data_IF_448116427288
#
_entry.id   IF_448116427288
#
_cell.length_a   1.000
_cell.length_b   1.000
_cell.length_c   1.000
_cell.angle_alpha   90.00
_cell.angle_beta   90.00
_cell.angle_gamma   90.00
#
_symmetry.space_group_name_H-M   'P 1'
#
loop_
_entity.id
_entity.type
_entity.pdbx_description
1 polymer ?
#
# COMPACT_ATOMS: atom_id res chain seq x y z
N UNK A 1 -47.92 52.39 -58.04
CA UNK A 1 -48.11 52.03 -56.76
C UNK A 1 -47.57 50.47 -56.49
N UNK A 2 -46.55 50.24 -56.39
CA UNK A 2 -46.28 48.68 -56.10
C UNK A 2 -45.66 49.03 -54.33
N UNK A 3 -45.91 47.86 -53.73
CA UNK A 3 -45.68 47.87 -52.40
C UNK A 3 -44.40 46.70 -52.80
N UNK A 4 -43.47 47.07 -51.42
CA UNK A 4 -42.50 46.47 -51.14
C UNK A 4 -42.64 45.71 -49.91
N UNK A 5 -42.45 44.46 -49.67
CA UNK A 5 -42.25 43.76 -48.75
C UNK A 5 -41.11 43.28 -48.77
N UNK A 6 -40.82 43.95 -47.03
CA UNK A 6 -39.73 43.66 -46.87
C UNK A 6 -39.68 42.31 -45.50
N UNK A 7 -38.86 41.20 -46.27
CA UNK A 7 -39.06 40.26 -45.41
C UNK A 7 -37.88 39.99 -44.10
N UNK A 8 -38.12 39.97 -42.89
CA UNK A 8 -36.84 40.23 -42.18
C UNK A 8 -36.58 38.99 -41.52
N UNK A 9 -35.26 38.53 -41.97
CA UNK A 9 -34.84 37.07 -41.97
C UNK A 9 -34.19 36.95 -40.44
N UNK A 10 -34.61 36.41 -39.87
CA UNK A 10 -34.17 36.02 -38.08
C UNK A 10 -33.08 35.27 -38.16
N UNK A 11 -32.15 35.49 -38.12
CA UNK A 11 -30.85 34.65 -37.95
C UNK A 11 -30.86 34.36 -36.27
N UNK A 12 -31.34 33.23 -36.27
CA UNK A 12 -31.12 32.63 -34.93
C UNK A 12 -29.56 32.08 -34.72
N UNK A 13 -28.79 32.67 -33.68
CA UNK A 13 -27.44 32.73 -33.66
C UNK A 13 -27.78 31.35 -32.44
N UNK A 14 -27.46 30.13 -32.77
CA UNK A 14 -27.24 28.88 -31.60
C UNK A 14 -26.01 29.01 -31.16
N UNK A 15 -25.77 29.65 -30.16
CA UNK A 15 -24.39 29.45 -29.32
C UNK A 15 -24.17 28.22 -29.14
N UNK A 16 -23.03 27.38 -29.63
CA UNK A 16 -22.44 26.21 -28.97
C UNK A 16 -21.74 26.98 -28.06
N UNK A 17 -22.27 26.58 -26.71
CA UNK A 17 -21.53 26.71 -26.02
C UNK A 17 -20.63 25.24 -25.77
N UNK A 18 -19.57 25.03 -26.60
CA UNK A 18 -18.52 23.86 -26.12
C UNK A 18 -17.95 24.40 -25.00
N UNK A 19 -18.25 23.40 -23.79
CA UNK A 19 -17.97 23.25 -22.63
C UNK A 19 -15.90 22.50 -22.79
N UNK A 20 -15.24 23.44 -23.26
CA UNK A 20 -13.93 23.85 -23.41
C UNK A 20 -13.23 22.90 -21.75
N UNK A 21 -13.60 21.43 -21.63
CA UNK A 21 -12.96 20.85 -20.65
C UNK A 21 -10.98 21.53 -20.56
N UNK A 22 -10.97 22.43 -19.54
CA UNK A 22 -9.53 22.74 -19.13
C UNK A 22 -9.06 21.45 -19.52
N UNK A 23 -8.14 20.79 -19.50
CA UNK A 23 -7.26 19.95 -19.41
C UNK A 23 -6.40 20.75 -18.53
N UNK A 24 -6.98 20.56 -17.37
CA UNK A 24 -5.78 20.77 -16.14
C UNK A 24 -4.05 19.86 -16.53
N UNK A 25 -3.32 20.70 -16.81
CA UNK A 25 -1.81 20.37 -17.33
C UNK A 25 -1.34 19.79 -15.85
N UNK A 26 -2.07 18.78 -15.62
CA UNK A 26 -0.71 18.20 -14.21
C UNK A 26 0.99 18.15 -14.76
N UNK A 27 1.36 19.49 -14.02
CA UNK A 27 2.48 19.18 -13.78
C UNK A 27 3.18 17.99 -12.90
N UNK A 28 3.59 17.31 -13.66
CA UNK A 28 3.86 16.06 -13.14
C UNK A 28 5.14 16.32 -12.49
N UNK A 29 5.05 15.53 -11.03
CA UNK A 29 6.17 15.88 -10.25
C UNK A 29 7.39 14.97 -10.61
N UNK A 30 8.12 16.19 -10.43
CA UNK A 30 10.00 14.82 -10.74
C UNK A 30 10.35 15.39 -9.36
N UNK A 31 10.82 14.21 -9.24
CA UNK A 31 11.82 13.66 -7.99
C UNK A 31 13.52 13.65 -8.38
N UNK A 32 14.22 14.37 -8.02
CA UNK A 32 15.96 14.04 -7.90
C UNK A 32 16.23 13.27 -7.37
N UNK A 33 16.60 12.02 -7.67
CA UNK A 33 16.88 11.04 -6.57
C UNK A 33 18.39 11.23 -5.68
N UNK A 34 18.92 11.60 -6.58
CA UNK A 34 20.37 12.29 -6.43
C UNK A 34 21.32 13.57 -5.59
N UNK A 35 19.89 14.11 -5.31
CA UNK A 35 19.95 15.84 -4.62
C UNK A 35 19.39 15.29 -2.90
N UNK A 36 20.41 16.20 -2.35
CA UNK A 36 20.65 16.05 -1.40
C UNK A 36 18.98 17.57 -0.28
N UNK A 37 17.65 16.97 -0.41
CA UNK A 37 16.62 18.07 -0.04
C UNK A 37 16.75 18.98 1.56
N UNK A 38 16.13 19.23 1.44
CA UNK A 38 16.10 20.51 2.83
C UNK A 38 15.22 20.00 4.37
N UNK A 39 15.39 19.51 5.03
CA UNK A 39 14.55 18.64 5.85
C UNK A 39 13.53 19.06 6.95
N UNK A 40 12.40 18.92 6.90
CA UNK A 40 11.64 19.13 7.25
C UNK A 40 10.61 18.24 8.50
N UNK A 41 10.29 18.82 9.51
CA UNK A 41 9.37 17.81 10.50
C UNK A 41 8.27 18.25 10.77
N UNK A 42 7.82 16.79 10.19
CA UNK A 42 6.12 16.59 10.89
C UNK A 42 5.72 16.16 11.75
N UNK A 43 4.94 17.07 12.86
CA UNK A 43 4.00 16.12 13.42
C UNK A 43 2.35 15.52 13.18
N UNK A 44 2.10 14.19 13.52
CA UNK A 44 1.55 13.28 12.51
C UNK A 44 0.06 13.72 12.75
N UNK A 45 0.08 13.90 14.51
CA UNK A 45 -1.00 14.49 14.71
C UNK A 45 -1.69 15.60 14.40
N UNK A 46 -0.87 16.93 13.57
CA UNK A 46 -1.51 18.19 13.01
C UNK A 46 -2.02 17.74 11.39
N UNK A 47 -1.39 17.24 11.05
CA UNK A 47 -1.32 16.47 9.63
C UNK A 47 -2.67 15.00 9.33
N UNK A 48 -2.65 14.54 10.05
CA UNK A 48 -4.15 13.63 10.02
C UNK A 48 -4.76 13.16 11.38
N UNK A 49 -5.54 12.33 11.40
CA UNK A 49 -6.07 11.84 12.62
C UNK A 49 -5.62 10.29 12.77
N UNK A 50 -5.26 10.49 14.03
CA UNK A 50 -5.14 8.94 14.91
C UNK A 50 -5.82 8.04 15.30
N UNK A 51 -5.75 6.98 15.35
CA UNK A 51 -6.75 6.33 16.32
C UNK A 51 -5.45 4.74 16.62
N UNK A 52 -6.03 4.33 18.01
CA UNK A 52 -5.26 3.48 18.91
C UNK A 52 -5.89 2.38 18.76
N UNK A 53 -5.91 0.86 18.56
CA UNK A 53 -6.74 0.08 19.13
C UNK A 53 -5.48 -0.85 19.84
N UNK A 54 -6.13 -1.06 21.08
CA UNK A 54 -5.13 -2.23 22.06
C UNK A 54 -5.79 -3.14 21.51
N UNK A 55 -4.91 -4.37 21.32
CA UNK A 55 -5.40 -5.76 20.95
C UNK A 55 -5.60 -6.63 22.30
N UNK A 56 -6.52 -7.48 22.09
CA UNK A 56 -6.76 -8.05 23.60
C UNK A 56 -6.26 -9.54 23.66
N UNK A 57 -5.34 -9.58 24.73
CA UNK A 57 -4.20 -10.46 24.72
C UNK A 57 -4.96 -11.44 25.86
N UNK A 58 -4.90 -12.87 25.99
CA UNK A 58 -5.46 -13.78 26.56
C UNK A 58 -4.48 -15.01 26.31
N UNK A 59 -4.71 -15.95 26.70
CA UNK A 59 -4.21 -17.79 26.25
C UNK A 59 -4.60 -18.25 24.77
N UNK A 60 -5.36 -17.61 23.87
CA UNK A 60 -5.76 -17.81 22.73
C UNK A 60 -5.32 -16.69 22.04
N UNK A 61 -5.36 -15.23 21.97
CA UNK A 61 -4.97 -14.55 21.34
C UNK A 61 -3.48 -13.76 21.71
N UNK A 62 -2.52 -14.41 21.39
CA UNK A 62 -0.65 -13.73 21.80
C UNK A 62 -0.29 -13.90 20.52
N UNK A 63 -0.42 -12.31 19.95
CA UNK A 63 0.38 -12.10 18.54
C UNK A 63 1.27 -10.97 18.65
N UNK A 64 2.54 -11.01 17.82
CA UNK A 64 3.26 -9.81 17.24
C UNK A 64 2.55 -8.38 16.57
N UNK A 65 1.30 -8.95 16.52
CA UNK A 65 1.19 -7.75 15.90
C UNK A 65 1.15 -7.32 14.24
N UNK A 66 1.29 -8.29 13.41
CA UNK A 66 1.58 -8.69 12.24
C UNK A 66 -0.02 -7.73 11.42
N UNK A 67 -0.19 -6.85 11.16
CA UNK A 67 -1.31 -6.44 10.51
C UNK A 67 -1.47 -7.01 9.39
N UNK A 68 -2.75 -7.42 8.64
CA UNK A 68 -2.48 -8.06 7.52
C UNK A 68 -3.55 -7.38 6.48
N UNK A 69 -4.67 -7.46 7.05
CA UNK A 69 -6.21 -6.52 6.65
C UNK A 69 -6.84 -5.98 7.56
N UNK A 70 -7.33 -5.03 7.04
CA UNK A 70 -8.18 -3.95 7.87
C UNK A 70 -9.25 -3.82 7.16
N UNK A 71 -10.87 -4.08 7.84
CA UNK A 71 -11.85 -3.68 7.45
C UNK A 71 -12.61 -2.82 8.34
N UNK A 72 -14.25 -2.82 8.19
CA UNK A 72 -14.97 -2.03 8.84
C UNK A 72 -15.53 -2.96 9.80
N UNK A 73 -15.26 -3.97 10.35
CA UNK A 73 -15.93 -4.76 11.60
C UNK A 73 -14.61 -5.50 11.73
N UNK A 74 -13.42 -6.30 10.92
CA UNK A 74 -12.72 -7.00 11.41
C UNK A 74 -11.05 -6.40 11.11
N UNK A 75 -10.23 -6.97 12.18
CA UNK A 75 -8.58 -6.72 12.18
C UNK A 75 -8.01 -8.26 11.90
N UNK A 76 -7.72 -8.35 10.59
CA UNK A 76 -7.21 -9.84 10.52
C UNK A 76 -4.97 -9.33 10.59
N UNK A 77 -4.48 -10.12 11.52
CA UNK A 77 -3.26 -10.53 12.00
C UNK A 77 -2.09 -11.56 12.01
N UNK A 78 -1.24 -11.63 11.56
CA UNK A 78 -0.80 -13.06 11.76
C UNK A 78 0.88 -12.56 12.84
N UNK A 79 1.52 -13.88 12.76
CA UNK A 79 2.49 -13.95 13.84
C UNK A 79 3.67 -13.52 12.57
N UNK A 80 5.48 -13.27 13.14
CA UNK A 80 6.00 -13.59 11.93
C UNK A 80 6.83 -14.52 11.84
N UNK A 81 6.56 -15.57 12.91
CA UNK A 81 7.16 -16.91 13.40
C UNK A 81 6.19 -18.27 12.34
N UNK A 82 5.85 -17.55 11.03
CA UNK A 82 4.76 -18.36 10.16
C UNK A 82 4.35 -19.70 10.78
N UNK A 83 3.73 -19.58 11.98
CA UNK A 83 2.56 -20.68 12.49
C UNK A 83 1.66 -21.06 11.84
N UNK A 84 0.82 -20.16 10.94
CA UNK A 84 0.12 -20.31 10.15
C UNK A 84 -1.15 -20.02 10.69
N UNK A 85 -1.13 -19.21 11.90
CA UNK A 85 -2.41 -18.39 12.60
C UNK A 85 -2.76 -17.25 12.18
N UNK A 86 -3.93 -17.47 11.95
CA UNK A 86 -4.47 -15.60 11.51
C UNK A 86 -5.64 -15.47 12.64
N UNK A 87 -5.21 -14.76 13.31
CA UNK A 87 -6.53 -13.84 14.64
C UNK A 87 -6.85 -12.73 14.00
N UNK A 88 -8.13 -13.01 14.21
CA UNK A 88 -9.46 -12.05 13.78
C UNK A 88 -9.70 -11.09 14.77
N UNK A 89 -9.64 -10.06 15.15
CA UNK A 89 -9.80 -9.06 16.46
C UNK A 89 -11.41 -8.15 15.67
N UNK A 90 -12.14 -7.81 16.53
CA UNK A 90 -13.25 -6.69 16.57
C UNK A 90 -11.99 -5.10 16.13
N UNK A 91 -12.34 -4.51 15.39
CA UNK A 91 -12.09 -3.53 14.82
C UNK A 91 -12.18 -2.22 15.36
N UNK A 92 -13.30 -2.23 16.17
CA UNK A 92 -13.61 -0.61 17.10
C UNK A 92 -12.96 -1.32 18.74
N UNK A 93 -12.77 -2.41 18.76
CA UNK A 93 -13.01 -3.16 20.26
C UNK A 93 -11.64 -3.46 20.84
N UNK A 94 -10.50 -4.04 19.35
CA UNK A 94 -9.63 -4.71 19.63
C UNK A 94 -9.78 -6.04 20.14
N UNK A 95 -10.85 -6.39 20.75
CA UNK A 95 -11.17 -7.89 21.46
C UNK A 95 -10.95 -9.24 20.51
N UNK A 96 -10.49 -9.94 20.74
CA UNK A 96 -10.80 -11.13 20.01
C UNK A 96 -11.92 -11.85 19.53
N UNK A 97 -11.58 -12.10 18.49
CA UNK A 97 -13.28 -13.09 17.75
C UNK A 97 -12.92 -14.04 17.43
N UNK A 98 -12.11 -14.44 17.03
CA UNK A 98 -11.41 -16.22 16.37
C UNK A 98 -10.05 -16.33 16.17
N UNK A 99 -9.41 -17.22 16.19
CA UNK A 99 -8.57 -17.90 15.54
C UNK A 99 -8.16 -18.90 14.75
N UNK A 100 -7.95 -18.84 13.28
CA UNK A 100 -7.91 -19.76 12.23
C UNK A 100 -6.49 -20.06 11.69
N UNK A 101 -6.27 -21.49 11.56
CA UNK A 101 -5.19 -22.21 11.42
C UNK A 101 -5.48 -22.91 10.31
N UNK A 102 -5.37 -23.20 8.88
CA UNK A 102 -5.35 -24.03 7.92
C UNK A 102 -3.76 -24.26 7.77
N UNK A 103 -2.68 -24.23 8.03
CA UNK A 103 -1.37 -24.62 7.83
C UNK A 103 -1.39 -26.19 7.60
N UNK A 104 -1.02 -26.60 6.13
CA UNK A 104 -1.21 -28.24 6.10
C UNK A 104 -0.48 -28.27 4.45
N UNK A 105 -0.87 -29.27 4.09
CA UNK A 105 -0.60 -29.32 2.57
C UNK A 105 -0.99 -30.44 2.09
N UNK A 106 -2.55 -30.37 2.54
CA UNK A 106 -4.02 -31.08 2.34
C UNK A 106 -4.46 -30.18 1.34
N UNK A 107 -5.83 -30.46 0.68
CA UNK A 107 -6.83 -29.62 -0.13
C UNK A 107 -7.63 -28.56 0.93
N UNK A 108 -7.23 -28.01 0.45
CA UNK A 108 -7.58 -26.34 0.97
C UNK A 108 -6.51 -25.87 1.86
N UNK A 109 -5.68 -26.16 2.41
CA UNK A 109 -4.63 -25.91 3.47
C UNK A 109 -3.40 -24.95 2.50
N UNK A 110 -3.32 -24.22 2.95
CA UNK A 110 -2.01 -22.84 3.00
C UNK A 110 -0.89 -23.62 3.55
N UNK A 111 0.55 -23.51 3.15
CA UNK A 111 1.70 -23.88 3.23
C UNK A 111 2.18 -22.51 4.31
N UNK A 112 1.98 -21.07 3.76
CA UNK A 112 2.51 -19.97 4.22
C UNK A 112 1.57 -18.97 3.64
N UNK A 113 1.99 -18.20 4.58
CA UNK A 113 0.79 -16.82 4.86
C UNK A 113 1.81 -15.62 3.93
N UNK A 114 1.53 -15.23 2.70
CA UNK A 114 2.48 -14.11 1.81
C UNK A 114 1.63 -13.03 2.42
N UNK A 115 0.47 -12.87 2.24
CA UNK A 115 -0.67 -11.75 2.24
C UNK A 115 -2.14 -12.76 2.61
N UNK A 116 -2.85 -11.54 3.46
CA UNK A 116 -4.29 -12.14 3.63
C UNK A 116 -5.23 -10.42 3.04
N UNK A 117 -5.91 -11.09 2.34
CA UNK A 117 -7.26 -9.68 1.47
C UNK A 117 -8.18 -10.29 2.34
N UNK A 118 -8.91 -9.09 2.72
CA UNK A 118 -10.24 -9.36 3.45
C UNK A 118 -11.27 -9.16 2.69
N UNK A 119 -12.38 -9.52 2.58
CA UNK A 119 -13.74 -9.13 1.56
C UNK A 119 -14.99 -9.49 2.37
N UNK A 120 -15.10 -8.30 3.38
CA UNK A 120 -16.15 -8.60 3.98
C UNK A 120 -17.40 -8.74 3.26
N UNK A 121 -17.85 -7.98 2.43
CA UNK A 121 -18.81 -7.20 1.11
C UNK A 121 -19.35 -9.44 0.95
N UNK A 122 -18.67 -9.61 0.66
CA UNK A 122 -18.76 -11.12 0.33
C UNK A 122 -18.50 -12.24 1.28
N UNK A 123 -18.14 -11.99 2.08
CA UNK A 123 -18.13 -12.91 3.35
C UNK A 123 -17.04 -13.81 3.37
N UNK A 124 -15.63 -13.40 2.72
CA UNK A 124 -14.49 -14.39 1.83
C UNK A 124 -13.45 -13.59 2.70
N UNK A 125 -12.22 -14.39 2.91
CA UNK A 125 -11.14 -14.01 2.91
C UNK A 125 -9.87 -14.64 2.00
N UNK A 126 -8.96 -14.01 1.49
CA UNK A 126 -8.57 -14.85 0.17
C UNK A 126 -6.78 -14.90 0.77
N UNK A 127 -5.83 -16.11 1.14
CA UNK A 127 -4.77 -15.99 1.12
C UNK A 127 -3.87 -16.59 0.54
N UNK A 128 -3.23 -15.23 0.10
CA UNK A 128 -2.45 -15.06 -0.89
C UNK A 128 -1.00 -16.34 -0.45
N UNK A 129 -0.57 -17.00 -1.47
CA UNK A 129 0.62 -18.16 -1.04
C UNK A 129 1.42 -18.27 -1.80
N UNK A 130 2.35 -17.84 -1.78
CA UNK A 130 3.53 -17.32 -2.75
C UNK A 130 4.47 -18.85 -3.36
N UNK A 131 4.39 -19.93 -2.50
CA UNK A 131 5.37 -21.19 -2.23
C UNK A 131 4.52 -21.87 -3.16
N UNK A 132 3.17 -22.41 -2.94
CA UNK A 132 2.78 -22.97 -3.89
C UNK A 132 1.67 -22.31 -5.24
N UNK A 133 2.04 -21.10 -5.27
CA UNK A 133 1.49 -20.51 -6.26
C UNK A 133 -0.14 -20.42 -6.59
N UNK A 134 -0.57 -20.04 -5.41
CA UNK A 134 -2.31 -20.42 -4.99
C UNK A 134 -2.47 -19.59 -3.91
N UNK A 135 -3.92 -19.08 -4.81
CA UNK A 135 -4.90 -18.20 -3.25
C UNK A 135 -5.75 -19.33 -2.86
N UNK A 136 -5.53 -19.27 -1.76
CA UNK A 136 -6.53 -19.65 -0.85
C UNK A 136 -7.88 -19.21 -0.74
N UNK A 137 -9.26 -19.74 -0.66
CA UNK A 137 -10.39 -18.72 0.18
C UNK A 137 -10.93 -19.21 1.14
N UNK A 138 -11.35 -18.48 2.02
CA UNK A 138 -11.92 -19.02 3.44
C UNK A 138 -13.36 -18.25 3.25
N UNK A 139 -14.69 -18.68 3.92
CA UNK A 139 -15.37 -17.86 4.81
C UNK A 139 -14.78 -16.82 5.99
N UNK A 140 -15.67 -16.17 6.40
CA UNK A 140 -14.65 -15.20 7.66
C UNK A 140 -14.68 -16.37 8.83
N UNK A 141 -15.31 -17.30 8.67
CA UNK A 141 -15.52 -18.96 9.91
C UNK A 141 -13.82 -19.23 9.52
N UNK A 142 -13.25 -19.33 8.85
CA UNK A 142 -12.47 -20.10 8.28
C UNK A 142 -12.11 -21.88 7.67
N UNK A 143 -13.70 -21.52 7.12
CA UNK A 143 -14.19 -22.76 6.54
C UNK A 143 -13.79 -22.61 4.45
N UNK A 144 -12.86 -23.51 4.17
CA UNK A 144 -12.38 -23.62 2.96
C UNK A 144 -13.44 -23.40 1.72
N UNK A 145 -13.55 -22.46 0.81
CA UNK A 145 -14.72 -22.92 -0.13
C UNK A 145 -13.80 -23.14 -1.71
N UNK A 146 -12.58 -22.65 -2.01
CA UNK A 146 -11.89 -22.77 -3.06
C UNK A 146 -10.35 -22.13 -3.20
N UNK A 147 -9.42 -22.62 -4.40
CA UNK A 147 -8.38 -22.27 -4.79
C UNK A 147 -8.24 -21.95 -5.66
N UNK A 148 -7.43 -21.10 -6.41
CA UNK A 148 -7.20 -20.93 -7.82
C UNK A 148 -5.41 -20.39 -7.55
N UNK A 149 -5.03 -20.91 -8.97
CA UNK A 149 -3.33 -20.41 -9.05
C UNK A 149 -3.18 -19.16 -9.60
N UNK A 150 -2.09 -18.54 -9.40
CA UNK A 150 -1.15 -17.75 -10.23
C UNK A 150 -1.39 -17.75 -11.62
N UNK A 151 -1.04 -16.80 -12.13
CA UNK A 151 -1.02 -17.05 -13.47
C UNK A 151 -0.24 -17.67 -14.13
N UNK A 152 0.31 -18.22 -15.30
CA UNK A 152 1.20 -19.44 -15.64
C UNK A 152 2.18 -18.63 -15.48
N UNK A 153 3.81 -19.01 -14.77
CA UNK A 153 5.17 -18.38 -14.65
C UNK A 153 5.01 -17.60 -13.95
N UNK A 154 3.64 -16.81 -13.37
CA UNK A 154 3.58 -15.83 -12.31
C UNK A 154 3.67 -16.08 -10.75
N UNK A 155 3.95 -15.42 -10.04
CA UNK A 155 4.27 -15.01 -8.34
C UNK A 155 3.46 -13.99 -8.02
N UNK A 156 2.71 -13.84 -7.15
CA UNK A 156 2.06 -12.64 -6.95
C UNK A 156 2.77 -12.40 -5.32
N UNK A 157 3.67 -10.80 -5.53
CA UNK A 157 3.65 -10.40 -4.10
C UNK A 157 2.17 -9.71 -3.34
N UNK A 158 1.70 -8.85 -3.81
CA UNK A 158 0.75 -7.95 -3.34
C UNK A 158 -0.10 -8.22 -4.20
N UNK A 159 -1.72 -8.33 -3.38
CA UNK A 159 -3.01 -9.14 -4.04
C UNK A 159 -3.53 -7.88 -3.15
N UNK A 160 -4.42 -7.18 -3.76
CA UNK A 160 -5.64 -5.99 -3.01
C UNK A 160 -6.91 -6.37 -3.51
N UNK A 161 -7.74 -6.41 -2.70
CA UNK A 161 -9.25 -6.28 -3.60
C UNK A 161 -9.35 -4.70 -4.84
N UNK A 162 -9.78 -5.34 -5.52
CA UNK A 162 -10.08 -4.08 -6.60
C UNK A 162 -11.78 -3.82 -6.93
N UNK A 163 -12.13 -4.55 -7.21
CA UNK A 163 -13.81 -4.28 -6.79
C UNK A 163 -14.53 -5.63 -6.43
N UNK A 164 -15.86 -5.31 -6.49
CA UNK A 164 -16.84 -6.78 -6.16
C UNK A 164 -16.24 -7.72 -6.39
N UNK A 165 -16.02 -8.29 -7.95
CA UNK A 165 -15.82 -9.35 -8.10
C UNK A 165 -13.69 -9.54 -8.65
N UNK A 166 -13.23 -8.97 -8.42
CA UNK A 166 -11.82 -8.83 -8.85
C UNK A 166 -10.82 -8.07 -7.66
N UNK A 167 -9.66 -9.15 -7.76
CA UNK A 167 -8.44 -8.44 -7.11
C UNK A 167 -7.43 -7.99 -8.07
N UNK A 168 -6.70 -7.05 -7.55
CA UNK A 168 -5.34 -6.46 -8.42
C UNK A 168 -4.03 -7.03 -7.64
N UNK A 169 -3.22 -7.50 -9.09
CA UNK A 169 -1.98 -7.79 -8.09
C UNK A 169 -1.11 -7.49 -8.60
N UNK A 170 0.02 -7.79 -8.51
CA UNK A 170 1.27 -7.06 -8.66
C UNK A 170 2.14 -8.99 -9.01
N UNK A 171 2.57 -9.28 -9.91
CA UNK A 171 3.63 -10.29 -10.26
C UNK A 171 5.15 -10.24 -10.35
N UNK A 172 5.27 -10.09 -9.27
CA UNK A 172 7.18 -10.29 -8.78
C UNK A 172 8.32 -11.22 -9.57
N UNK A 173 7.40 -12.30 -10.66
CA UNK A 173 8.83 -12.94 -11.13
C UNK A 173 9.45 -12.39 -12.17
N UNK A 174 9.77 -11.10 -12.54
CA UNK A 174 10.48 -10.23 -13.21
C UNK A 174 11.49 -9.83 -11.84
N UNK A 175 11.53 -10.28 -10.68
CA UNK A 175 12.54 -9.93 -9.36
C UNK A 175 13.71 -11.05 -9.72
N UNK A 176 12.99 -11.74 -10.52
CA UNK A 176 14.56 -12.73 -11.18
C UNK A 176 15.44 -12.23 -12.46
N UNK A 177 15.21 -11.44 -13.05
CA UNK A 177 15.27 -11.22 -13.98
C UNK A 177 16.27 -9.45 -14.29
N UNK A 178 16.55 -9.02 -13.06
CA UNK A 178 17.20 -8.09 -12.75
C UNK A 178 18.12 -7.56 -14.40
N UNK A 179 18.13 -6.58 -14.53
CA UNK A 179 19.15 -6.36 -15.93
C UNK A 179 18.72 -6.78 -17.52
N UNK A 180 17.80 -7.63 -17.45
CA UNK A 180 17.21 -8.31 -18.47
C UNK A 180 16.12 -7.21 -19.43
N UNK A 181 15.81 -7.48 -21.18
CA UNK A 181 14.90 -6.85 -21.90
C UNK A 181 13.30 -7.30 -20.65
N UNK A 182 12.40 -6.29 -20.97
CA UNK A 182 11.33 -6.83 -20.78
C UNK A 182 10.82 -7.95 -21.94
N UNK A 183 9.98 -8.92 -20.87
CA UNK A 183 9.35 -9.71 -21.91
C UNK A 183 7.69 -9.07 -22.62
N UNK A 184 8.31 -9.11 -24.22
CA UNK A 184 6.99 -8.91 -24.82
C UNK A 184 5.98 -9.14 -24.49
N UNK A 185 4.69 -8.71 -24.37
CA UNK A 185 3.72 -8.47 -24.35
C UNK A 185 3.07 -9.05 -22.16
N UNK A 186 4.07 -8.95 -21.89
CA UNK A 186 4.26 -9.60 -20.23
C UNK A 186 3.36 -8.19 -18.98
N UNK A 187 2.72 -8.05 -18.78
CA UNK A 187 1.94 -7.16 -17.51
C UNK A 187 2.27 -7.69 -16.38
N UNK A 188 2.67 -6.48 -15.11
CA UNK A 188 3.09 -7.48 -13.95
C UNK A 188 2.17 -6.82 -13.20
N UNK A 189 1.37 -6.04 -13.45
CA UNK A 189 -0.21 -5.39 -12.61
C UNK A 189 -1.12 -5.95 -13.76
N UNK A 190 -2.10 -6.98 -12.73
CA UNK A 190 -3.37 -7.83 -13.48
C UNK A 190 -4.23 -7.39 -12.80
N UNK A 191 -5.40 -7.34 -12.83
CA UNK A 191 -6.72 -7.55 -12.32
C UNK A 191 -7.17 -9.12 -12.94
N UNK A 192 -7.26 -9.89 -11.39
CA UNK A 192 -8.03 -11.28 -11.83
C UNK A 192 -9.55 -11.38 -11.07
N UNK A 193 -10.27 -12.51 -11.61
CA UNK A 193 -11.53 -12.71 -10.74
C UNK A 193 -11.01 -13.64 -9.58
N UNK A 194 -12.22 -12.88 -8.68
CA UNK A 194 -11.93 -13.40 -7.22
C UNK A 194 -12.67 -15.00 -7.75
N UNK A 195 -13.23 -15.31 -8.33
CA UNK A 195 -13.75 -16.49 -8.16
C UNK A 195 -13.15 -17.86 -8.89
N UNK A 196 -11.97 -17.70 -9.76
CA UNK A 196 -11.29 -18.86 -9.83
C UNK A 196 -9.98 -18.33 -10.89
N UNK A 197 -9.59 -16.96 -10.85
CA UNK A 197 -8.03 -16.15 -10.53
C UNK A 197 -7.89 -15.97 -12.75
N UNK A 198 -9.02 -16.04 -12.83
CA UNK A 198 -8.35 -15.57 -14.62
C UNK A 198 -8.46 -14.55 -14.92
N UNK A 199 -7.46 -13.87 -15.37
CA UNK A 199 -6.73 -12.32 -15.96
C UNK A 199 -8.08 -11.56 -16.50
N UNK A 200 -8.78 -11.02 -16.00
CA UNK A 200 -9.84 -10.11 -16.32
C UNK A 200 -8.89 -8.87 -17.08
N UNK A 201 -7.75 -8.35 -17.24
CA UNK A 201 -7.38 -6.93 -17.51
C UNK A 201 -5.64 -7.00 -17.05
N UNK A 202 -5.24 -6.70 -18.08
CA UNK A 202 -3.83 -6.52 -17.82
C UNK A 202 -3.70 -4.82 -17.84
N UNK A 203 -2.28 -4.35 -17.20
CA UNK A 203 -2.16 -2.98 -16.68
C UNK A 203 -0.45 -3.21 -17.43
N UNK A 204 -0.54 -2.66 -18.79
CA UNK A 204 0.98 -2.20 -19.32
C UNK A 204 1.57 -0.95 -18.54
N UNK A 205 2.59 -1.34 -17.93
CA UNK A 205 4.24 0.16 -17.78
C UNK A 205 4.72 -0.15 -18.70
N UNK A 206 5.26 0.91 -19.28
CA UNK A 206 6.60 0.84 -20.15
C UNK A 206 7.37 0.69 -19.49
N UNK A 207 8.53 0.03 -19.75
CA UNK A 207 9.84 0.10 -19.72
C UNK A 207 10.70 -1.00 -20.65
N UNK A 208 12.08 -0.67 -20.51
CA UNK A 208 12.75 -1.43 -21.44
C UNK A 208 13.63 -2.19 -20.82
N UNK A 209 13.95 -2.31 -19.68
CA UNK A 209 15.35 -3.17 -19.13
C UNK A 209 14.42 -3.23 -17.90
N UNK A 210 14.74 -4.67 -17.27
CA UNK A 210 13.87 -5.04 -15.48
C UNK A 210 15.23 -4.32 -14.52
N UNK A 211 14.21 -3.56 -13.72
CA UNK A 211 15.59 -2.93 -12.50
C UNK A 211 14.21 -3.63 -11.33
N UNK A 212 15.24 -4.19 -10.45
CA UNK A 212 14.32 -4.95 -9.28
C UNK A 212 15.22 -3.99 -7.67
N UNK A 213 14.31 -4.41 -6.82
CA UNK A 213 14.66 -4.16 -5.36
C UNK A 213 15.40 -5.51 -4.84
N UNK A 214 16.71 -5.94 -5.73
CA UNK A 214 17.47 -7.20 -5.35
C UNK A 214 18.78 -6.89 -5.41
N UNK A 215 19.31 -7.25 -4.65
CA UNK A 215 20.72 -7.52 -4.62
C UNK A 215 21.70 -8.70 -4.86
N UNK A 216 22.44 -9.69 -5.98
CA UNK A 216 22.89 -10.86 -5.61
C UNK A 216 24.31 -10.36 -5.71
N UNK A 217 24.93 -11.16 -5.13
CA UNK A 217 26.78 -11.27 -5.01
C UNK A 217 26.97 -12.85 -4.51
N UNK A 218 27.99 -13.53 -5.35
CA UNK A 218 28.83 -14.81 -4.62
C UNK A 218 27.40 -15.53 -4.34
N UNK A 219 26.17 -15.40 -5.18
CA UNK A 219 25.18 -16.71 -4.55
C UNK A 219 24.16 -16.21 -3.49
N UNK A 220 24.65 -14.80 -3.00
CA UNK A 220 23.94 -14.60 -1.57
C UNK A 220 23.10 -13.40 -2.46
N UNK A 221 21.38 -13.45 -1.97
CA UNK A 221 20.67 -12.52 -2.24
C UNK A 221 19.75 -11.67 -1.46
N UNK A 222 19.61 -10.48 -0.87
CA UNK A 222 19.15 -9.69 -0.45
C UNK A 222 18.12 -9.00 -1.19
N UNK A 223 16.81 -8.92 -0.52
CA UNK A 223 15.67 -7.92 -1.07
C UNK A 223 15.10 -7.18 -0.44
N UNK A 224 14.55 -6.09 -1.08
CA UNK A 224 14.01 -5.30 0.31
C UNK A 224 12.27 -4.99 -0.22
N UNK A 225 11.28 -5.22 0.31
CA UNK A 225 9.84 -4.59 -0.14
C UNK A 225 9.38 -3.17 -0.66
N UNK A 226 9.24 -3.16 -1.93
CA UNK A 226 8.72 -1.75 -2.04
C UNK A 226 7.36 -1.90 -2.77
N UNK A 227 6.32 -1.41 -2.01
CA UNK A 227 4.97 -1.39 -2.32
C UNK A 227 4.79 -0.62 -3.97
N UNK A 228 4.00 -1.74 -4.65
CA UNK A 228 3.57 -1.88 -6.19
C UNK A 228 2.32 -1.39 -6.50
N UNK A 229 1.18 -1.28 -5.47
CA UNK A 229 0.11 -1.41 -5.95
C UNK A 229 -0.61 -0.32 -4.95
N UNK A 230 -0.57 1.16 -4.63
CA UNK A 230 -1.19 1.45 -3.60
C UNK A 230 -2.31 2.27 -3.69
N UNK A 231 -3.87 2.40 -2.92
CA UNK A 231 -4.82 2.95 -3.11
C UNK A 231 -4.62 4.63 -3.31
N UNK A 232 -5.50 5.22 -4.32
CA UNK A 232 -5.53 6.90 -4.14
C UNK A 232 -6.99 7.04 -4.53
N UNK A 233 -7.50 7.66 -3.78
CA UNK A 233 -9.53 8.26 -3.73
C UNK A 233 -9.96 7.57 -4.96
N UNK A 234 -9.85 6.21 -4.58
CA UNK A 234 -10.93 5.32 -5.68
C UNK A 234 -9.82 4.71 -6.70
N UNK A 235 -8.84 5.69 -7.14
CA UNK A 235 -8.02 5.10 -8.13
C UNK A 235 -6.37 4.20 -7.58
N UNK A 236 -5.88 4.02 -8.47
CA UNK A 236 -4.38 3.31 -7.76
C UNK A 236 -3.12 3.56 -8.04
N UNK A 237 -2.56 4.30 -7.74
CA UNK A 237 -1.05 4.79 -7.53
C UNK A 237 -0.32 3.45 -8.12
N UNK A 238 0.57 3.05 -9.68
CA UNK A 238 1.43 2.16 -9.25
C UNK A 238 2.99 2.17 -9.61
N UNK A 239 3.62 1.61 -8.64
CA UNK A 239 5.00 1.35 -9.26
C UNK A 239 5.13 0.43 -9.78
N UNK A 240 5.99 0.86 -10.61
CA UNK A 240 7.27 -0.62 -11.52
C UNK A 240 8.56 -0.23 -11.46
N UNK A 241 9.30 -0.95 -10.30
CA UNK A 241 10.87 -0.35 -10.07
C UNK A 241 11.56 -0.32 -11.61
N UNK A 242 10.86 -0.91 -12.68
CA UNK A 242 11.73 -0.89 -13.76
C UNK A 242 11.45 0.35 -14.42
N UNK A 243 10.14 1.01 -14.24
CA UNK A 243 9.86 2.54 -14.64
C UNK A 243 10.18 3.35 -13.88
N UNK A 244 10.84 4.60 -14.27
CA UNK A 244 11.18 5.51 -13.72
C UNK A 244 9.74 6.79 -13.89
N UNK A 245 9.02 6.27 -14.32
CA UNK A 245 7.61 6.85 -13.77
C UNK A 245 6.73 6.32 -12.89
N UNK A 246 6.06 6.95 -11.89
CA UNK A 246 4.90 6.25 -10.94
C UNK A 246 3.67 6.32 -11.71
N UNK A 247 2.64 5.36 -12.26
CA UNK A 247 1.64 5.73 -12.88
C UNK A 247 0.04 5.98 -11.75
N UNK A 248 -0.38 6.99 -12.06
CA UNK A 248 -2.04 6.78 -11.65
C UNK A 248 -3.11 6.10 -12.53
N UNK A 249 -3.14 4.75 -11.98
CA UNK A 249 -4.39 3.98 -13.19
C UNK A 249 -5.69 4.32 -12.61
N UNK A 250 -6.46 4.79 -13.80
CA UNK A 250 -8.05 5.23 -13.49
C UNK A 250 -8.60 3.97 -14.02
N UNK A 251 -9.17 3.46 -13.10
CA UNK A 251 -10.01 2.34 -13.68
C UNK A 251 -11.20 2.07 -13.97
N UNK A 252 -12.12 3.54 -13.97
CA UNK A 252 -13.48 3.85 -14.94
C UNK A 252 -13.11 4.17 -16.33
N UNK A 253 -11.69 4.01 -16.80
CA UNK A 253 -11.40 4.86 -17.99
C UNK A 253 -10.22 3.94 -18.60
N UNK A 254 -9.93 2.76 -17.56
CA UNK A 254 -8.79 2.36 -18.05
C UNK A 254 -7.53 2.91 -18.84
N UNK A 255 -6.97 3.61 -17.87
CA UNK A 255 -6.43 4.80 -17.98
C UNK A 255 -4.78 5.24 -17.16
N UNK A 256 -3.57 4.82 -17.81
CA UNK A 256 -2.47 5.04 -16.95
C UNK A 256 -2.49 6.84 -17.39
N UNK A 257 -2.22 7.43 -15.74
CA UNK A 257 -1.15 9.03 -15.90
C UNK A 257 -0.44 9.09 -15.12
N UNK A 258 0.95 9.76 -16.11
CA UNK A 258 1.94 10.05 -15.41
C UNK A 258 1.63 10.83 -14.07
N UNK A 259 2.28 10.36 -12.81
CA UNK A 259 1.71 10.61 -11.54
C UNK A 259 3.63 11.67 -11.02
N UNK A 260 4.42 10.75 -11.35
CA UNK A 260 5.35 10.90 -10.59
C UNK A 260 6.47 11.01 -11.57
N UNK A 261 7.83 11.13 -11.62
CA UNK A 261 8.59 10.86 -12.56
C UNK A 261 10.25 10.87 -11.54
N UNK A 262 10.70 9.69 -11.45
CA UNK A 262 12.30 9.70 -10.91
C UNK A 262 13.10 10.51 -12.06
N UNK A 263 14.08 11.35 -11.39
CA UNK A 263 15.30 11.89 -12.18
C UNK A 263 16.42 11.65 -11.07
N UNK A 264 17.84 11.14 -12.23
CA UNK A 264 17.87 11.20 -13.35
C UNK A 264 17.35 9.80 -13.73
N UNK A 265 16.76 9.84 -14.98
CA UNK A 265 16.37 8.62 -15.50
C UNK A 265 17.37 7.75 -15.50
N UNK A 266 16.67 5.91 -15.73
CA UNK A 266 17.49 5.19 -15.67
C UNK A 266 18.72 4.88 -14.85
N UNK A 267 18.82 5.59 -13.74
CA UNK A 267 19.89 5.12 -12.33
C UNK A 267 19.05 4.24 -11.99
N UNK A 268 20.20 2.98 -12.04
CA UNK A 268 19.66 1.72 -11.64
C UNK A 268 20.25 1.01 -10.16
N UNK A 269 21.03 2.56 -9.50
CA UNK A 269 21.35 2.10 -7.89
C UNK A 269 20.27 2.83 -7.34
N UNK A 270 19.41 3.87 -7.56
CA UNK A 270 18.70 4.19 -7.05
C UNK A 270 16.65 3.90 -7.11
N UNK A 271 16.02 3.47 -6.15
CA UNK A 271 14.87 2.88 -6.88
C UNK A 271 14.06 4.05 -6.13
N UNK A 272 12.92 5.11 -6.08
CA UNK A 272 11.86 5.76 -5.84
C UNK A 272 10.40 4.74 -5.41
N UNK A 273 9.93 5.40 -4.46
CA UNK A 273 8.31 4.49 -4.77
C UNK A 273 7.55 5.72 -3.59
N UNK A 274 6.43 5.22 -3.86
CA UNK A 274 5.55 5.60 -3.16
C UNK A 274 5.12 5.39 -1.64
N UNK A 275 4.54 5.97 -0.63
CA UNK A 275 4.14 6.13 0.99
C UNK A 275 3.14 6.75 0.82
N UNK A 276 2.52 6.92 1.63
CA UNK A 276 1.06 7.74 2.08
C UNK A 276 0.95 8.69 1.60
N UNK A 277 0.20 9.48 1.15
CA UNK A 277 -0.65 10.30 -0.16
C UNK A 277 -2.10 11.27 0.30
N UNK A 278 -1.57 12.28 0.76
CA UNK A 278 -2.27 12.99 1.37
C UNK A 278 -3.14 14.35 0.06
N UNK A 279 -4.36 15.15 0.49
CA UNK A 279 -4.26 16.28 -0.31
C UNK A 279 -3.33 17.69 -0.16
N UNK A 280 -2.88 16.90 0.98
CA UNK A 280 -1.41 18.49 0.54
C UNK A 280 0.05 17.33 0.62
N UNK A 281 0.81 16.78 1.59
CA UNK A 281 1.67 16.03 0.97
C UNK A 281 1.60 14.33 0.44
N UNK A 282 2.72 14.38 -0.09
CA UNK A 282 2.74 13.34 -1.32
C UNK A 282 4.04 12.23 -0.22
N UNK A 283 3.87 11.21 0.23
CA UNK A 283 4.91 11.06 1.51
C UNK A 283 5.71 9.88 0.01
N UNK A 284 7.23 9.66 -0.02
CA UNK A 284 7.83 8.83 -0.61
C UNK A 284 9.16 8.60 -0.42
N UNK A 285 9.49 7.52 -0.79
CA UNK A 285 11.30 6.77 -0.47
C UNK A 285 11.90 6.62 -1.61
N UNK A 286 12.90 7.17 -1.23
CA UNK A 286 14.44 6.21 -2.11
C UNK A 286 14.86 5.42 -1.47
N UNK A 287 15.19 3.98 -2.18
CA UNK A 287 16.20 3.03 -1.78
C UNK A 287 17.28 2.99 -2.64
N UNK A 288 18.36 3.20 -1.70
CA UNK A 288 19.35 3.05 -2.48
C UNK A 288 19.85 1.57 -2.74
N UNK A 289 20.22 0.80 -3.82
CA UNK A 289 20.53 -0.94 -3.97
C UNK A 289 22.10 -0.97 -3.84
N UNK A 290 22.36 -0.78 -2.11
CA UNK A 290 23.14 -1.22 -1.88
C UNK A 290 23.69 -2.10 -0.85
N UNK A 291 23.81 -2.83 -0.41
CA UNK A 291 23.95 -3.97 0.28
C UNK A 291 24.91 -5.08 0.82
N UNK A 292 26.00 -4.49 2.05
CA UNK A 292 27.16 -5.54 2.70
C UNK A 292 26.62 -6.72 3.34
N UNK A 293 26.56 -7.76 2.33
CA UNK A 293 26.58 -9.09 2.74
C UNK A 293 27.28 -9.88 3.86
N UNK A 294 28.78 -8.64 4.28
CA UNK A 294 29.32 -9.31 5.42
C UNK A 294 28.74 -8.62 6.63
N UNK A 295 27.70 -7.46 6.80
CA UNK A 295 27.38 -6.86 7.83
C UNK A 295 25.74 -7.10 8.07
N UNK A 296 24.91 -7.94 6.88
CA UNK A 296 24.14 -7.28 6.34
C UNK A 296 23.30 -5.95 7.07
N UNK A 297 24.02 -5.67 6.30
CA UNK A 297 23.48 -3.75 6.31
C UNK A 297 23.51 -2.93 5.07
N UNK A 298 22.23 -2.34 4.86
CA UNK A 298 21.74 -2.22 3.27
C UNK A 298 20.38 -1.45 3.10
N UNK A 299 20.71 -1.01 1.64
CA UNK A 299 19.03 -0.46 1.21
C UNK A 299 18.94 0.90 2.05
N UNK A 300 19.49 1.45 2.48
CA UNK A 300 19.69 3.41 2.50
C UNK A 300 18.36 3.69 2.21
N UNK A 301 17.46 4.07 3.07
CA UNK A 301 16.20 4.28 3.00
C UNK A 301 16.30 5.96 2.91
N UNK A 302 15.75 6.76 2.11
CA UNK A 302 15.49 8.34 2.50
C UNK A 302 14.18 8.52 2.63
N UNK A 303 13.68 9.40 3.28
CA UNK A 303 11.92 9.51 3.55
C UNK A 303 11.78 10.98 3.12
N UNK A 304 11.10 11.00 2.04
CA UNK A 304 11.23 12.30 1.19
C UNK A 304 9.51 12.81 1.02
N UNK A 305 9.00 14.31 0.68
CA UNK A 305 8.40 14.35 0.95
C UNK A 305 7.75 15.00 0.00
N UNK A 306 6.64 15.22 -0.84
CA UNK A 306 6.56 16.43 -2.01
C UNK A 306 5.43 17.33 -1.18
N UNK A 307 5.31 18.61 -0.85
CA UNK A 307 4.40 19.47 -0.72
C UNK A 307 3.58 20.37 -1.66
N UNK A 308 2.71 20.10 -1.71
CA UNK A 308 1.77 20.88 -2.99
C UNK A 308 1.67 22.27 -2.47
N UNK A 309 1.71 22.74 -1.70
CA UNK A 309 0.98 24.07 -1.21
C UNK A 309 2.88 25.10 -1.44
N UNK A 310 3.92 23.96 -0.71
CA UNK A 310 5.04 25.21 -1.06
C UNK A 310 5.74 24.88 -2.65
N UNK A 311 5.29 23.65 -3.38
CA UNK A 311 5.60 23.32 -4.52
C UNK A 311 6.85 23.01 -4.39
N UNK A 312 7.85 22.24 -3.31
CA UNK A 312 8.58 21.52 -2.94
C UNK A 312 9.11 20.23 -2.59
N UNK A 313 10.48 19.66 -2.85
CA UNK A 313 10.37 18.83 -2.16
C UNK A 313 11.32 18.64 -0.67
N UNK A 314 10.89 17.77 -0.07
CA UNK A 314 11.42 17.79 1.42
C UNK A 314 12.15 16.39 1.56
N UNK A 315 13.12 16.05 2.38
CA UNK A 315 13.82 14.94 3.24
C UNK A 315 12.30 15.38 4.71
N UNK A 316 12.10 14.30 4.82
CA UNK A 316 10.82 14.32 5.62
C UNK A 316 10.93 13.59 7.11
N UNK A 317 10.88 13.88 8.58
CA UNK A 317 10.67 13.35 9.40
C UNK A 317 9.65 13.32 9.91
N UNK A 318 8.39 12.30 10.13
CA UNK A 318 7.25 12.75 10.78
C UNK A 318 7.33 11.92 12.40
N UNK A 319 6.80 12.62 13.17
CA UNK A 319 6.60 12.46 14.37
C UNK A 319 5.38 12.13 15.17
N UNK A 320 5.06 10.99 15.95
CA UNK A 320 4.43 11.01 17.05
C UNK A 320 4.20 12.06 17.87
N UNK A 321 3.56 13.10 18.03
CA UNK A 321 3.05 13.93 18.55
C UNK A 321 2.70 13.01 20.43
N UNK A 322 2.29 11.83 20.58
CA UNK A 322 1.76 11.57 21.77
C UNK A 322 2.08 10.57 22.31
N UNK A 323 4.01 10.48 22.03
CA UNK A 323 5.05 10.73 22.77
C UNK A 323 5.69 11.82 23.10
N UNK A 324 6.13 12.66 24.23
CA UNK A 324 7.18 13.25 24.69
C UNK A 324 8.18 13.00 24.06
N UNK A 325 9.02 12.17 24.49
CA UNK A 325 10.01 12.18 23.15
C UNK A 325 9.54 11.75 22.16
N UNK A 326 9.66 12.48 20.81
CA UNK A 326 8.53 12.01 19.89
C UNK A 326 9.21 11.19 19.02
N UNK A 327 8.70 10.05 18.68
CA UNK A 327 8.70 8.50 17.93
C UNK A 327 8.80 8.63 16.20
N UNK A 328 9.35 8.24 15.79
CA UNK A 328 9.10 8.26 14.37
C UNK A 328 8.37 7.58 13.62
N UNK A 329 6.96 7.62 12.77
CA UNK A 329 6.59 7.55 11.92
C UNK A 329 6.58 7.12 10.52
N UNK A 330 6.41 5.72 10.49
CA UNK A 330 7.04 5.12 8.96
C UNK A 330 6.06 5.66 8.35
N UNK A 331 6.01 6.45 7.27
CA UNK A 331 4.77 7.17 5.88
C UNK A 331 4.74 5.96 4.33
N UNK A 332 5.33 4.83 4.91
CA UNK A 332 5.30 4.01 3.79
C UNK A 332 4.04 3.78 4.44
N UNK A 333 3.05 3.15 3.23
CA UNK A 333 1.68 2.94 3.25
C UNK A 333 2.05 0.79 3.08
N UNK A 334 1.58 0.61 3.64
CA UNK A 334 0.90 -1.24 3.62
C UNK A 334 -0.45 -0.71 2.96
N UNK A 335 -0.60 -0.74 1.84
CA UNK A 335 -1.81 -0.85 1.22
C UNK A 335 -2.91 -1.75 1.71
N UNK A 336 -3.69 -0.82 2.82
CA UNK A 336 -4.63 -1.68 3.27
C UNK A 336 -6.01 -1.19 2.19
N UNK A 337 -6.88 -2.36 2.01
CA UNK A 337 -8.36 -1.64 1.77
C UNK A 337 -9.07 -0.49 2.27
N UNK A 338 -9.18 0.60 1.52
CA UNK A 338 -10.01 1.43 2.04
C UNK A 338 -9.17 3.05 1.72
N UNK A 339 -9.90 3.98 1.52
CA UNK A 339 -9.28 5.49 1.29
C UNK A 339 -9.52 6.22 2.59
N UNK A 340 -9.32 5.75 3.67
CA UNK A 340 -9.57 5.96 5.12
C UNK A 340 -8.33 6.19 5.63
N UNK A 341 -7.99 4.82 5.70
CA UNK A 341 -6.66 4.34 6.45
C UNK A 341 -5.25 4.33 5.51
N UNK A 342 -4.63 5.67 6.03
CA UNK A 342 -3.15 5.69 5.02
C UNK A 342 -2.19 4.86 5.71
N UNK A 343 -2.13 5.04 7.01
CA UNK A 343 -0.89 3.92 7.42
C UNK A 343 -1.20 3.17 8.57
N UNK A 344 -0.49 2.12 8.74
CA UNK A 344 -0.99 1.08 10.48
C UNK A 344 0.27 1.00 10.73
N UNK A 345 0.29 0.94 11.95
CA UNK A 345 1.42 0.66 12.48
C UNK A 345 1.69 -0.06 14.25
N UNK A 346 2.22 -1.16 14.00
CA UNK A 346 1.70 -1.96 15.71
C UNK A 346 3.02 -1.36 16.82
N UNK A 347 2.24 -0.92 17.49
CA UNK A 347 3.08 -0.41 18.85
C UNK A 347 3.46 -1.47 19.71
N UNK A 348 4.43 -1.94 20.02
CA UNK A 348 4.99 -2.65 20.77
C UNK A 348 4.75 -2.09 21.98
N UNK A 349 3.83 -3.25 23.28
CA UNK A 349 3.12 -2.95 24.49
C UNK A 349 4.29 -2.71 25.29
N UNK A 350 5.31 -3.21 25.53
CA UNK A 350 6.61 -3.17 26.50
C UNK A 350 7.16 -1.27 25.98
N UNK A 351 7.13 -1.27 24.83
CA UNK A 351 7.69 0.15 25.16
C UNK A 351 6.34 1.41 24.89
N UNK A 352 5.24 0.68 24.89
CA UNK A 352 4.41 2.00 25.39
C UNK A 352 4.37 1.85 27.15
N UNK A 353 4.73 0.58 27.70
CA UNK A 353 4.24 0.50 29.64
C UNK A 353 5.91 1.20 29.65
N UNK A 354 6.43 1.37 29.14
CA UNK A 354 8.30 1.67 29.51
C UNK A 354 7.88 3.38 29.27
N UNK A 355 7.65 3.34 28.04
CA UNK A 355 7.12 5.22 28.27
C UNK A 355 6.12 5.80 29.30
N UNK A 356 5.23 5.17 29.42
CA UNK A 356 3.56 5.26 30.09
C UNK A 356 4.54 5.41 31.78
N UNK A 357 5.40 4.71 32.02
CA UNK A 357 6.09 4.32 33.47
C UNK A 357 6.78 5.93 33.61
N UNK A 358 7.80 6.55 32.56
CA UNK A 358 8.31 7.88 32.36
C UNK A 358 7.85 8.83 32.20
N UNK A 359 6.23 8.82 32.38
CA UNK A 359 5.46 10.01 31.96
C UNK A 359 5.98 10.22 30.52
N UNK A 360 6.06 9.66 29.67
CA UNK A 360 6.67 9.73 28.33
C UNK A 360 5.64 9.84 27.13
N UNK A 361 3.84 9.61 27.63
CA UNK A 361 3.48 9.44 26.85
C UNK A 361 2.27 10.50 26.80
N UNK A 362 1.45 11.14 26.01
CA UNK A 362 0.19 12.07 26.12
C UNK A 362 -0.98 11.52 25.59
N UNK A 363 -2.04 12.14 25.88
CA UNK A 363 -3.23 12.08 24.91
C UNK A 363 -3.77 10.90 25.22
N UNK A 364 -4.68 9.93 24.24
CA UNK A 364 -5.26 8.37 23.85
C UNK A 364 -4.61 7.61 24.43
N UNK A 365 -2.92 8.01 23.84
CA UNK A 365 -2.31 6.76 24.00
C UNK A 365 -1.76 6.40 25.29
N UNK A 366 -1.91 7.56 26.20
CA UNK A 366 -1.30 7.45 27.59
C UNK A 366 -2.59 6.58 28.55
N UNK A 367 -3.77 7.16 28.27
CA UNK A 367 -5.09 6.61 28.52
C UNK A 367 -5.11 4.80 28.66
N UNK A 368 -4.69 4.45 27.22
CA UNK A 368 -4.51 3.03 26.86
C UNK A 368 -3.27 2.69 27.42
N UNK A 369 -2.27 3.03 27.70
CA UNK A 369 -1.44 2.57 28.24
C UNK A 369 -1.15 1.95 29.66
N UNK A 370 -2.26 2.94 30.83
CA UNK A 370 -2.95 2.30 31.94
C UNK A 370 -3.31 1.68 31.82
N UNK A 371 -3.75 0.58 31.16
CA UNK A 371 -4.72 -0.72 31.30
C UNK A 371 -3.43 -1.94 30.47
N UNK A 372 -2.10 -1.47 30.63
CA UNK A 372 -1.19 -2.32 29.57
C UNK A 372 -0.51 -2.73 30.35
N UNK A 373 0.41 -4.00 30.05
CA UNK A 373 1.17 -4.40 30.89
C UNK A 373 2.49 -4.90 29.88
N UNK A 374 3.49 -5.44 29.97
CA UNK A 374 4.77 -5.17 29.10
C UNK A 374 4.52 -6.69 28.51
N UNK A 375 3.62 -7.78 28.62
CA UNK A 375 3.36 -8.76 27.88
C UNK A 375 2.34 -8.65 26.75
N UNK A 376 1.71 -7.45 26.99
CA UNK A 376 0.26 -7.57 26.27
C UNK A 376 0.21 -7.27 25.02
N UNK A 377 -0.51 -7.72 24.30
CA UNK A 377 -0.48 -7.41 22.71
C UNK A 377 -0.36 -5.73 22.14
N UNK A 378 0.63 -5.93 20.53
CA UNK A 378 0.54 -4.71 20.31
C UNK A 378 -0.77 -4.07 20.26
N UNK A 379 -0.07 -2.15 20.73
CA UNK A 379 -1.39 -1.62 20.15
C UNK A 379 -1.11 -1.32 18.67
N UNK A 380 -2.31 -1.27 17.75
CA UNK A 380 -2.56 -0.78 16.22
C UNK A 380 -2.82 0.35 16.15
N UNK A 381 -1.78 1.23 15.71
CA UNK A 381 -1.88 2.87 15.15
C UNK A 381 -2.84 2.59 13.88
N UNK A 382 -3.38 3.93 13.97
CA UNK A 382 -4.03 3.85 12.79
C UNK A 382 -4.11 5.26 12.28
N UNK A 383 -3.89 5.55 11.19
CA UNK A 383 -3.10 7.48 10.27
C UNK A 383 -4.60 7.43 9.50
N UNK A 384 -5.33 8.23 9.52
CA UNK A 384 -6.68 8.26 8.92
C UNK A 384 -5.94 9.70 7.99
N UNK A 385 -6.83 9.58 7.11
CA UNK A 385 -6.92 10.74 5.91
C UNK A 385 -8.09 11.92 7.02
N UNK A 386 -8.07 13.07 7.27
CA UNK A 386 -8.70 13.97 7.92
C UNK A 386 -9.89 14.16 6.66
N UNK A 387 -11.36 14.01 7.12
CA UNK A 387 -12.45 14.50 6.22
C UNK A 387 -12.47 15.88 6.18
#
# INVERSE_FOLDING_TARGET
MRRVEIIMSLFLMIGLLGCVEKEEKTNVITVDVTTTYPKKELVLQDLMDVEYIPLETNDEFITQGSVMAIGEKYILVKNWSHDGNIFVFDRKTGKGIRKINRKGQGDGEYSFINGIILDEANNEMFVNCASTKKIYVYDLSGNFKRDFKHVEGGEYLEVFNYDKNNLICYDMSLYYREGQPREENRSYHLIISKQDGSVTQKIYIPFDVIKTPVVQKGGAVAMTSIPSIIPYRKEWLLVETSSDTIYNYVPEKNQLNPFLIKSPTRDLEILLTMGVVTDRYYFMHTVKKDFDFTTGRGFLITDLMYDKQENAVFEANVLNGDFVEKQNVDMLSDPMNGDEIVAIQPLAANKIVDAYKNDGLKGKLKEIAAGLDEESNPVIMLVKNRG
#
